data_IF_983280607218
#
_entry.id   IF_983280607218
#
_cell.length_a   1.000
_cell.length_b   1.000
_cell.length_c   1.000
_cell.angle_alpha   90.00
_cell.angle_beta   90.00
_cell.angle_gamma   90.00
#
_symmetry.space_group_name_H-M   'P 1'
#
loop_
_entity.id
_entity.type
_entity.pdbx_description
1 polymer ?
#
# COMPACT_ATOMS: atom_id res chain seq x y z
N UNK A 1 11.85 -23.22 -5.96
CA UNK A 1 12.30 -22.34 -6.54
C UNK A 1 12.84 -21.70 -4.99
N UNK A 2 13.88 -21.10 -4.56
CA UNK A 2 14.76 -20.47 -3.76
C UNK A 2 14.76 -18.96 -4.00
N UNK A 3 14.98 -18.29 -2.89
CA UNK A 3 14.53 -16.65 -2.61
C UNK A 3 15.57 -16.10 -2.24
N UNK A 4 16.41 -15.34 -2.93
CA UNK A 4 17.04 -14.42 -1.88
C UNK A 4 16.51 -12.98 -1.34
N UNK A 5 16.34 -12.67 -0.21
CA UNK A 5 15.45 -11.93 0.40
C UNK A 5 16.80 -10.45 1.21
N UNK A 6 16.09 -9.46 1.01
CA UNK A 6 17.17 -7.89 1.80
C UNK A 6 15.79 -8.00 2.74
N UNK A 7 16.67 -7.54 3.74
CA UNK A 7 15.69 -7.13 4.91
C UNK A 7 14.44 -6.51 4.79
N UNK A 8 13.34 -6.67 5.22
CA UNK A 8 11.97 -5.88 5.35
C UNK A 8 11.51 -6.37 4.02
N UNK A 9 11.73 -7.69 2.61
CA UNK A 9 11.00 -7.95 1.83
C UNK A 9 10.58 -9.21 2.64
N UNK A 10 9.49 -9.29 2.33
CA UNK A 10 9.09 -10.90 2.32
C UNK A 10 8.59 -11.32 0.46
N UNK A 11 9.22 -12.62 0.36
CA UNK A 11 8.27 -13.68 -0.71
C UNK A 11 7.79 -14.65 -0.72
N UNK A 12 6.50 -14.91 -0.94
CA UNK A 12 5.76 -15.81 -1.33
C UNK A 12 5.56 -16.30 -2.44
N UNK A 13 5.13 -17.49 -2.74
CA UNK A 13 4.58 -18.30 -3.77
C UNK A 13 3.44 -19.20 -3.15
N UNK A 14 2.51 -19.18 -4.67
CA UNK A 14 1.51 -20.11 -4.68
C UNK A 14 1.58 -21.10 -5.67
N UNK A 15 1.66 -22.22 -5.64
CA UNK A 15 1.94 -23.37 -6.78
C UNK A 15 0.86 -23.70 -7.19
N UNK A 16 -0.22 -23.61 -6.49
CA UNK A 16 -1.48 -24.04 -7.44
C UNK A 16 -1.94 -22.93 -8.54
N UNK A 17 -1.60 -21.75 -8.13
CA UNK A 17 -2.03 -20.43 -9.12
C UNK A 17 -0.47 -20.20 -9.76
N UNK A 18 0.60 -20.11 -9.21
CA UNK A 18 2.14 -19.80 -9.81
C UNK A 18 2.31 -18.54 -9.87
N UNK A 19 1.37 -17.92 -8.57
CA UNK A 19 2.31 -16.65 -8.39
C UNK A 19 3.04 -16.34 -7.37
N UNK A 20 3.72 -15.29 -7.98
CA UNK A 20 4.43 -15.41 -7.05
C UNK A 20 4.61 -13.58 -6.53
N UNK A 21 4.66 -13.62 -5.11
CA UNK A 21 4.29 -11.93 -4.81
C UNK A 21 5.68 -11.71 -3.71
N UNK A 22 5.75 -10.02 -3.97
CA UNK A 22 7.12 -10.03 -2.97
C UNK A 22 6.48 -8.72 -2.08
N UNK A 23 6.66 -8.74 -0.81
CA UNK A 23 5.66 -7.51 -0.42
C UNK A 23 6.73 -7.00 0.58
N UNK A 24 6.65 -5.80 0.52
CA UNK A 24 8.22 -4.42 1.20
C UNK A 24 7.14 -3.93 2.19
N UNK A 25 7.26 -3.96 3.30
CA UNK A 25 6.87 -3.27 4.68
C UNK A 25 6.72 -2.62 5.22
N UNK A 26 7.98 -1.74 4.43
CA UNK A 26 7.90 -0.41 5.01
C UNK A 26 8.79 0.09 3.44
N UNK A 27 7.63 0.91 2.56
CA UNK A 27 7.83 1.35 1.20
C UNK A 27 8.29 3.06 1.33
N UNK A 28 9.52 3.44 0.96
CA UNK A 28 10.18 4.32 1.70
C UNK A 28 11.61 4.80 -0.03
N UNK A 29 12.01 6.05 0.08
CA UNK A 29 13.10 6.50 -1.03
C UNK A 29 13.73 5.38 -0.94
N UNK A 30 14.29 4.85 -0.52
CA UNK A 30 15.70 3.93 -0.46
C UNK A 30 15.52 2.87 -1.30
N UNK A 31 13.59 2.21 -2.02
CA UNK A 31 13.12 1.64 -2.87
C UNK A 31 12.49 2.23 -4.02
N UNK A 32 13.44 3.39 -4.07
CA UNK A 32 13.66 3.85 -5.81
C UNK A 32 14.49 2.78 -6.39
N UNK A 33 14.50 2.46 -7.56
CA UNK A 33 15.13 1.07 -8.57
C UNK A 33 14.81 0.26 -9.07
N UNK A 34 15.36 -0.55 -10.19
CA UNK A 34 14.74 -2.03 -10.91
C UNK A 34 15.07 -3.26 -9.78
N UNK A 35 14.18 -3.75 -10.07
CA UNK A 35 13.51 -4.97 -8.87
C UNK A 35 13.50 -6.35 -10.25
N UNK A 36 14.58 -7.16 -10.09
CA UNK A 36 14.66 -7.83 -11.38
C UNK A 36 14.45 -9.61 -10.42
N UNK A 37 13.17 -10.04 -10.45
CA UNK A 37 13.33 -11.31 -10.85
C UNK A 37 13.41 -12.53 -11.52
N UNK A 38 13.88 -13.68 -10.87
CA UNK A 38 14.74 -14.83 -11.79
C UNK A 38 14.03 -15.85 -11.23
N UNK A 39 13.62 -16.82 -12.39
CA UNK A 39 13.22 -18.03 -11.95
C UNK A 39 13.50 -18.84 -12.49
N UNK A 40 14.48 -19.95 -11.84
CA UNK A 40 14.49 -21.36 -12.70
C UNK A 40 13.82 -22.06 -12.05
N UNK A 41 13.72 -23.21 -13.29
CA UNK A 41 12.46 -24.41 -13.18
C UNK A 41 13.20 -25.35 -13.48
N UNK A 42 14.01 -26.40 -12.82
CA UNK A 42 14.83 -27.30 -13.57
C UNK A 42 15.76 -26.65 -14.49
N UNK A 43 15.75 -26.99 -16.32
CA UNK A 43 16.92 -26.62 -16.87
C UNK A 43 16.19 -25.01 -17.43
N UNK A 44 15.01 -24.50 -17.22
CA UNK A 44 14.63 -23.12 -17.60
C UNK A 44 14.92 -22.11 -16.76
N UNK A 45 14.75 -21.27 -17.37
CA UNK A 45 15.78 -19.80 -16.75
C UNK A 45 14.75 -18.87 -17.56
N UNK A 46 14.47 -18.05 -16.46
CA UNK A 46 13.38 -16.79 -17.27
C UNK A 46 13.80 -15.64 -16.22
N UNK A 47 13.93 -14.23 -16.62
CA UNK A 47 13.80 -12.92 -15.98
C UNK A 47 12.47 -12.12 -16.47
N UNK A 48 12.07 -11.19 -15.19
CA UNK A 48 11.75 -10.02 -15.28
C UNK A 48 11.72 -8.94 -14.60
N UNK A 49 11.98 -7.87 -15.13
CA UNK A 49 12.50 -6.89 -14.46
C UNK A 49 10.90 -5.55 -14.32
N UNK A 50 11.19 -4.70 -13.14
CA UNK A 50 10.19 -3.70 -12.58
C UNK A 50 11.34 -2.93 -12.43
N UNK A 51 11.20 -1.41 -13.03
CA UNK A 51 11.70 -0.36 -12.77
C UNK A 51 10.80 0.50 -12.41
N UNK A 52 11.05 1.24 -11.05
CA UNK A 52 10.45 1.85 -10.36
C UNK A 52 11.34 3.42 -10.37
N UNK A 53 11.49 4.18 -10.85
CA UNK A 53 12.25 5.27 -11.07
C UNK A 53 11.60 6.52 -11.20
N UNK A 54 11.93 7.85 -10.53
CA UNK A 54 10.97 8.84 -11.52
C UNK A 54 9.67 9.05 -11.00
N UNK A 55 8.94 9.29 -11.56
CA UNK A 55 7.52 9.56 -11.61
C UNK A 55 6.90 8.38 -11.20
N UNK A 56 6.97 7.26 -11.38
CA UNK A 56 6.34 5.76 -11.51
C UNK A 56 6.73 6.02 -10.01
N UNK A 57 7.72 5.94 -9.59
CA UNK A 57 8.74 5.84 -8.00
C UNK A 57 7.69 6.59 -7.32
N UNK A 58 7.73 7.99 -7.49
CA UNK A 58 6.81 8.65 -6.53
C UNK A 58 5.50 9.12 -6.65
N UNK A 59 4.84 8.22 -7.60
CA UNK A 59 3.46 7.93 -7.80
C UNK A 59 2.88 6.93 -6.90
N UNK A 60 3.73 5.94 -6.72
CA UNK A 60 4.07 4.68 -6.19
C UNK A 60 3.91 4.58 -4.63
N UNK A 61 5.03 5.63 -4.38
CA UNK A 61 5.10 5.93 -2.96
C UNK A 61 4.19 6.81 -2.13
N UNK A 62 4.18 7.78 -2.77
CA UNK A 62 2.63 8.78 -2.82
C UNK A 62 1.47 7.97 -2.08
N UNK A 63 1.07 6.75 -2.64
CA UNK A 63 -0.15 5.80 -2.80
C UNK A 63 0.44 4.90 -1.40
N UNK A 64 1.54 4.55 -1.67
CA UNK A 64 1.71 3.61 -0.37
C UNK A 64 1.61 3.91 0.89
N UNK A 65 2.14 5.43 0.96
CA UNK A 65 1.74 6.29 2.46
C UNK A 65 0.28 6.91 2.25
N UNK A 66 -0.12 6.87 1.40
CA UNK A 66 -1.75 7.27 1.93
C UNK A 66 -2.69 6.00 2.40
N UNK A 67 -2.60 4.85 1.54
CA UNK A 67 -2.76 3.57 1.98
C UNK A 67 -2.39 3.38 3.22
N UNK A 68 -1.44 3.79 3.71
CA UNK A 68 -1.03 3.18 5.15
C UNK A 68 -1.52 4.18 6.46
N UNK A 69 -1.77 5.47 5.79
CA UNK A 69 -2.20 6.67 6.99
C UNK A 69 -3.75 6.31 7.11
N UNK A 70 -4.67 5.69 5.97
CA UNK A 70 -5.84 5.46 5.72
C UNK A 70 -5.89 4.03 6.60
N UNK A 71 -4.88 3.02 6.55
CA UNK A 71 -5.31 1.97 7.52
C UNK A 71 -4.83 2.28 8.62
N UNK A 72 -4.34 2.91 9.23
CA UNK A 72 -3.84 2.96 10.82
C UNK A 72 -5.08 4.30 11.22
N UNK A 73 -5.68 4.69 10.41
CA UNK A 73 -6.59 5.67 10.61
C UNK A 73 -7.87 4.83 11.04
N UNK A 74 -8.29 3.96 9.92
CA UNK A 74 -9.41 3.13 10.39
C UNK A 74 -9.21 2.24 11.10
N UNK A 75 -8.23 2.33 11.83
CA UNK A 75 -8.29 0.51 12.97
C UNK A 75 -8.61 0.96 14.36
N UNK A 76 -8.93 2.59 14.77
CA UNK A 76 -9.39 3.33 15.67
C UNK A 76 -10.43 4.00 15.53
N UNK A 77 -11.19 4.54 16.42
CA UNK A 77 -12.43 5.73 16.33
C UNK A 77 -12.10 6.68 15.30
N UNK A 78 -12.63 6.93 14.18
CA UNK A 78 -12.03 8.01 13.24
C UNK A 78 -13.54 8.72 12.50
N UNK A 79 -13.18 10.11 12.05
CA UNK A 79 -14.48 10.38 11.30
C UNK A 79 -14.70 9.68 10.00
N UNK A 80 -15.51 9.12 9.86
CA UNK A 80 -16.57 8.49 8.10
C UNK A 80 -17.08 9.99 7.30
N UNK A 81 -17.75 10.41 8.01
CA UNK A 81 -17.84 12.17 7.85
C UNK A 81 -16.83 13.07 8.47
N UNK A 82 -16.53 14.63 8.41
CA UNK A 82 -15.68 15.20 8.50
C UNK A 82 -16.87 16.32 9.17
N UNK A 83 -16.29 17.28 10.05
CA UNK A 83 -17.33 18.27 10.52
C UNK A 83 -18.21 19.18 9.30
N UNK A 84 -18.77 19.57 9.84
CA UNK A 84 -20.01 19.87 9.07
C UNK A 84 -20.92 20.64 9.89
N UNK A 85 -21.40 22.13 9.26
CA UNK A 85 -22.37 22.90 9.96
C UNK A 85 -23.77 23.31 8.54
N UNK A 86 -24.59 23.56 9.72
CA UNK A 86 -25.63 23.70 9.09
C UNK A 86 -26.45 24.79 9.86
N UNK A 87 -27.33 26.00 9.09
CA UNK A 87 -28.05 26.96 9.46
C UNK A 87 -29.46 26.46 9.32
N UNK A 88 -30.02 26.06 10.60
CA UNK A 88 -31.34 25.98 10.94
C UNK A 88 -32.26 27.71 10.39
N UNK A 89 -33.68 26.80 10.29
CA UNK A 89 -34.55 28.40 10.11
C UNK A 89 -34.77 28.51 10.99
N UNK A 90 -34.29 28.54 12.82
CA UNK A 90 -34.49 28.97 13.72
C UNK A 90 -33.32 29.68 13.81
N UNK A 91 -32.31 29.99 13.13
CA UNK A 91 -31.22 30.57 12.86
C UNK A 91 -29.78 29.88 13.68
N UNK A 92 -30.09 28.27 14.10
CA UNK A 92 -29.20 27.93 15.29
C UNK A 92 -28.04 27.41 14.15
N UNK A 93 -27.06 27.25 14.65
CA UNK A 93 -25.75 26.35 14.08
C UNK A 93 -25.77 25.07 14.64
N UNK A 94 -26.29 24.76 13.59
CA UNK A 94 -25.75 22.81 14.02
C UNK A 94 -24.47 22.25 13.56
N UNK A 95 -23.61 21.85 14.48
CA UNK A 95 -22.25 20.89 14.16
C UNK A 95 -22.38 20.00 14.00
N UNK A 96 -22.37 18.76 12.95
CA UNK A 96 -22.36 17.61 12.88
C UNK A 96 -21.21 16.88 12.54
N UNK A 97 -20.59 15.89 12.36
CA UNK A 97 -20.11 14.46 12.24
C UNK A 97 -20.49 13.52 12.10
N UNK A 98 -19.80 12.32 11.30
CA UNK A 98 -20.24 11.21 11.71
C UNK A 98 -18.79 10.23 12.15
N UNK A 99 -18.68 9.66 13.33
CA UNK A 99 -17.64 8.68 13.86
C UNK A 99 -17.82 7.02 13.41
N UNK A 100 -16.81 6.21 12.91
CA UNK A 100 -16.91 4.97 13.03
C UNK A 100 -15.78 4.32 13.57
N UNK A 101 -16.52 2.89 14.29
CA UNK A 101 -15.13 2.24 14.82
C UNK A 101 -15.17 3.02 16.30
N UNK A 102 -16.07 2.34 16.74
CA UNK A 102 -16.44 3.33 18.24
C UNK A 102 -16.67 1.92 19.35
#
# INVERSE_FOLDING_TARGET
LGFSRRKGQKISHDVATGIIQMTVDHFTRANEGTYTVQIHDGKAKTQSSLVLVGDVFKAALKEAEFQRKEHIRKQGPHFSEYLYFTVTEECTVMLACKVANV
#
